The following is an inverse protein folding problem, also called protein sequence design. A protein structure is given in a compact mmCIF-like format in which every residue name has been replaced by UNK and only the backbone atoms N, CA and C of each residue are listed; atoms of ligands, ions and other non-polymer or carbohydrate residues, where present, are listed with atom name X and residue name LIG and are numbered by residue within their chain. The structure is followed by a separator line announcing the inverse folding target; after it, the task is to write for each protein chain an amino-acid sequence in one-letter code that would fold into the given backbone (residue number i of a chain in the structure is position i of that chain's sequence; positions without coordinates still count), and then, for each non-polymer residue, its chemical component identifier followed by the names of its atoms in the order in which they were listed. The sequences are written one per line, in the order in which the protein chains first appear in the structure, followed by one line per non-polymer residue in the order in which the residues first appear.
data_IF_764857860882
#
_entry.id   IF_764857860882
#
_cell.length_a   1.000
_cell.length_b   1.000
_cell.length_c   1.000
_cell.angle_alpha   90.00
_cell.angle_beta   90.00
_cell.angle_gamma   90.00
#
_symmetry.space_group_name_H-M   'P 1'
#
loop_
_entity.id
_entity.type
_entity.pdbx_description
1 polymer ?
#
# COMPACT_ATOMS: atom_id res chain seq x y z
N UNK A 1 -18.11 -47.38 21.59
CA UNK A 1 -18.84 -46.50 21.77
C UNK A 1 -18.08 -45.15 22.08
N UNK A 2 -17.76 -44.82 23.31
CA UNK A 2 -17.15 -43.54 23.84
C UNK A 2 -16.08 -42.88 23.18
N UNK A 3 -15.08 -43.61 22.59
CA UNK A 3 -14.23 -43.27 21.88
C UNK A 3 -14.56 -42.51 20.50
N UNK A 4 -15.12 -43.46 19.65
CA UNK A 4 -15.89 -43.41 17.95
C UNK A 4 -16.66 -41.78 18.37
N UNK A 5 -17.79 -41.57 19.54
CA UNK A 5 -17.91 -40.48 19.95
C UNK A 5 -17.23 -39.13 20.12
N UNK A 6 -16.18 -39.39 20.71
CA UNK A 6 -15.10 -38.36 21.14
C UNK A 6 -14.64 -37.92 19.25
N UNK A 7 -14.19 -38.89 19.02
CA UNK A 7 -13.56 -39.23 17.44
C UNK A 7 -14.44 -38.42 16.58
N UNK A 8 -16.04 -38.55 16.34
CA UNK A 8 -16.50 -38.01 15.59
C UNK A 8 -16.47 -36.53 15.54
N UNK A 9 -16.78 -35.76 17.00
CA UNK A 9 -16.80 -34.77 18.23
C UNK A 9 -15.56 -34.08 17.28
N UNK A 10 -14.27 -34.74 17.91
CA UNK A 10 -13.10 -33.81 17.38
C UNK A 10 -13.05 -33.52 15.88
N UNK A 11 -14.06 -34.83 15.29
CA UNK A 11 -13.80 -34.12 13.30
C UNK A 11 -14.79 -32.90 12.85
N UNK A 12 -15.51 -33.20 13.47
CA UNK A 12 -16.91 -32.45 13.83
C UNK A 12 -16.24 -30.94 14.43
N UNK A 13 -15.46 -30.64 15.16
CA UNK A 13 -14.86 -29.71 15.42
C UNK A 13 -14.04 -28.69 14.45
N UNK A 14 -12.91 -29.70 14.08
CA UNK A 14 -11.86 -29.33 12.95
C UNK A 14 -12.31 -29.21 11.79
N UNK A 15 -13.40 -29.52 11.51
CA UNK A 15 -14.28 -29.05 9.96
C UNK A 15 -14.96 -27.78 10.26
N UNK A 16 -15.57 -27.43 11.43
CA UNK A 16 -16.25 -26.36 11.64
C UNK A 16 -15.25 -24.99 12.24
N UNK A 17 -13.79 -25.08 12.23
CA UNK A 17 -12.89 -24.44 12.39
C UNK A 17 -12.07 -24.35 11.06
N UNK A 18 -12.14 -24.70 9.92
CA UNK A 18 -11.20 -24.86 8.82
C UNK A 18 -11.56 -23.53 8.00
N UNK A 19 -12.38 -22.55 8.08
CA UNK A 19 -12.73 -21.51 7.75
C UNK A 19 -11.71 -20.46 7.68
N UNK A 20 -10.84 -20.39 7.91
CA UNK A 20 -9.68 -18.92 8.12
C UNK A 20 -10.49 -18.47 6.78
N UNK A 21 -11.05 -17.05 6.16
CA UNK A 21 -10.49 -16.68 5.21
C UNK A 21 -9.60 -15.80 5.52
N UNK A 22 -8.57 -15.42 4.75
CA UNK A 22 -7.54 -14.57 4.45
C UNK A 22 -8.10 -13.31 4.02
N UNK A 23 -7.91 -12.23 5.16
CA UNK A 23 -8.41 -10.61 5.25
C UNK A 23 -7.40 -10.49 3.65
N UNK A 24 -6.65 -10.88 2.92
CA UNK A 24 -5.86 -10.58 1.94
C UNK A 24 -5.41 -11.37 0.78
N UNK A 25 -5.80 -11.17 -0.29
CA UNK A 25 -5.23 -12.09 -1.00
C UNK A 25 -3.57 -11.21 -1.39
N UNK A 26 -2.35 -12.05 -1.42
CA UNK A 26 -0.88 -11.65 -1.62
C UNK A 26 -0.34 -12.20 -2.52
N UNK A 27 0.56 -11.44 -3.43
CA UNK A 27 0.91 -11.64 -4.46
C UNK A 27 2.62 -11.31 -3.93
N UNK A 28 3.38 -12.11 -4.24
CA UNK A 28 5.11 -11.85 -3.43
C UNK A 28 5.64 -11.07 -4.81
N UNK A 29 5.37 -10.46 -5.94
CA UNK A 29 5.32 -10.01 -6.91
C UNK A 29 4.62 -8.97 -7.03
N UNK A 30 5.13 -8.11 -8.08
CA UNK A 30 4.68 -6.65 -8.51
C UNK A 30 3.45 -7.12 -9.54
N UNK A 31 2.41 -6.46 -9.71
CA UNK A 31 1.22 -7.30 -10.66
C UNK A 31 0.20 -5.83 -10.81
N UNK A 32 1.08 -4.63 -10.52
CA UNK A 32 0.64 -3.78 -11.36
C UNK A 32 0.46 -4.03 -12.79
N UNK A 33 -0.36 -2.77 -13.42
CA UNK A 33 -1.24 -3.48 -14.57
C UNK A 33 0.54 -2.91 -15.86
N UNK A 34 0.24 -3.38 -17.07
CA UNK A 34 1.08 -2.67 -18.20
C UNK A 34 1.15 -1.02 -18.64
N UNK A 35 0.01 -0.46 -18.28
CA UNK A 35 0.28 0.51 -18.70
C UNK A 35 0.72 1.86 -17.34
N UNK A 36 1.51 0.80 -16.15
CA UNK A 36 2.51 1.77 -15.86
C UNK A 36 3.83 1.89 -16.72
N UNK A 37 4.49 2.91 -16.16
CA UNK A 37 5.89 2.85 -16.73
C UNK A 37 6.75 1.92 -16.75
N UNK A 38 7.25 1.05 -17.73
CA UNK A 38 8.44 0.37 -18.00
C UNK A 38 9.50 0.18 -17.25
N UNK A 39 9.89 1.55 -16.83
CA UNK A 39 10.99 1.77 -15.63
C UNK A 39 11.03 1.11 -14.78
N UNK A 40 9.45 0.68 -14.26
CA UNK A 40 9.63 0.17 -12.88
C UNK A 40 9.61 -1.59 -13.07
N UNK A 41 9.36 -1.65 -14.35
CA UNK A 41 9.22 -3.18 -14.21
C UNK A 41 10.38 -3.99 -14.11
N UNK A 42 11.85 -4.00 -13.48
CA UNK A 42 12.50 -4.53 -13.13
C UNK A 42 12.49 -4.74 -11.10
N UNK A 43 11.58 -3.69 -10.39
CA UNK A 43 11.26 -3.62 -9.52
C UNK A 43 10.07 -4.90 -9.11
N UNK A 44 9.04 -5.28 -10.26
CA UNK A 44 8.32 -6.45 -10.41
C UNK A 44 8.32 -7.51 -9.12
N UNK A 45 9.90 -7.89 -8.99
CA UNK A 45 10.21 -9.60 -8.23
C UNK A 45 10.76 -8.72 -7.26
N UNK A 46 11.12 -7.75 -6.03
CA UNK A 46 11.30 -7.29 -5.28
C UNK A 46 9.82 -6.65 -4.70
N UNK A 47 8.67 -6.17 -5.35
CA UNK A 47 7.92 -5.51 -4.90
C UNK A 47 6.50 -7.35 -4.23
N UNK A 48 5.71 -6.21 -3.67
CA UNK A 48 4.39 -7.25 -3.54
C UNK A 48 3.08 -6.70 -3.82
N UNK A 49 2.24 -7.12 -4.21
CA UNK A 49 1.11 -6.48 -4.15
C UNK A 49 -0.16 -7.56 -3.54
N UNK A 50 -1.33 -6.43 -2.67
CA UNK A 50 -1.93 -6.64 -2.11
C UNK A 50 -3.32 -6.86 -2.28
N UNK A 51 -4.39 -7.62 -2.15
CA UNK A 51 -5.82 -7.42 -2.58
C UNK A 51 -6.80 -7.39 -1.69
N UNK A 52 -7.70 -6.55 -1.49
CA UNK A 52 -8.15 -6.68 -0.59
C UNK A 52 -9.42 -7.57 -0.45
N UNK A 53 -10.63 -7.72 0.81
CA UNK A 53 -11.67 -9.04 0.31
C UNK A 53 -12.51 -8.73 0.09
N UNK A 54 -13.14 -7.46 0.60
CA UNK A 54 -14.81 -6.69 -0.29
C UNK A 54 -14.60 -5.43 -1.07
N UNK A 55 -13.64 -5.08 -1.54
CA UNK A 55 -13.38 -4.28 -2.43
C UNK A 55 -11.31 -4.63 -2.55
N UNK A 56 -11.48 -4.88 -4.09
CA UNK A 56 -10.06 -5.34 -4.31
C UNK A 56 -9.52 -3.68 -4.39
N UNK A 57 -9.34 -3.44 -3.19
CA UNK A 57 -8.45 -2.37 -2.85
C UNK A 57 -7.03 -3.07 -3.07
N UNK A 58 -5.88 -2.51 -4.33
CA UNK A 58 -4.91 -2.62 -4.57
C UNK A 58 -3.74 -1.85 -4.14
N UNK A 59 -2.77 -2.68 -3.20
CA UNK A 59 -1.76 -1.85 -2.52
C UNK A 59 -0.38 -2.86 -3.23
N UNK A 60 -0.05 -1.83 -3.99
CA UNK A 60 1.34 -1.90 -4.19
C UNK A 60 2.65 -1.54 -3.70
N UNK A 61 3.38 -2.57 -2.65
CA UNK A 61 4.38 -2.32 -1.91
C UNK A 61 5.88 -2.65 -3.09
N UNK A 62 6.68 -1.72 -2.61
CA UNK A 62 8.08 -1.22 -3.57
C UNK A 62 9.06 -0.77 -2.90
N UNK A 63 9.52 -2.16 -2.16
CA UNK A 63 10.79 -2.06 -1.46
C UNK A 63 12.03 -1.90 -1.73
N UNK A 64 12.72 -0.78 -1.41
CA UNK A 64 14.19 -0.18 -2.41
C UNK A 64 15.54 -0.96 -1.23
N UNK A 65 16.46 -1.40 -1.93
CA UNK A 65 18.12 -1.85 -1.20
C UNK A 65 18.43 -0.84 -1.07
N UNK A 66 18.79 -0.04 -1.45
CA UNK A 66 19.40 1.75 -1.67
C UNK A 66 19.28 2.75 -2.49
N UNK A 67 19.51 3.97 -2.49
CA UNK A 67 19.33 5.23 -2.70
C UNK A 67 19.28 5.33 -4.59
N UNK A 68 20.36 5.02 -5.34
CA UNK A 68 20.07 5.55 -6.28
C UNK A 68 19.11 4.18 -7.14
N UNK A 69 18.62 2.92 -6.83
CA UNK A 69 17.32 2.76 -6.88
C UNK A 69 15.94 3.16 -6.16
N UNK A 70 16.12 3.66 -5.63
CA UNK A 70 14.78 4.67 -5.51
C UNK A 70 15.03 5.93 -6.26
N UNK A 71 16.21 6.64 -6.43
CA UNK A 71 16.16 7.71 -7.07
C UNK A 71 15.87 7.50 -8.57
N UNK A 72 16.41 6.58 -9.40
CA UNK A 72 15.97 6.10 -10.20
C UNK A 72 14.56 6.25 -10.77
N UNK A 73 13.75 4.85 -10.04
CA UNK A 73 12.69 5.04 -9.61
C UNK A 73 11.70 6.15 -9.90
N UNK A 74 11.81 6.87 -8.47
CA UNK A 74 11.13 8.17 -7.71
C UNK A 74 10.36 8.66 -9.07
N UNK A 75 10.46 9.34 -10.27
CA UNK A 75 10.35 10.08 -11.72
C UNK A 75 9.03 9.29 -12.05
N UNK A 76 9.02 8.05 -12.16
CA UNK A 76 8.30 7.06 -13.00
C UNK A 76 7.09 6.36 -11.31
N UNK A 77 7.40 6.36 -10.59
CA UNK A 77 6.49 6.51 -9.50
C UNK A 77 5.93 7.50 -9.18
N UNK A 78 5.84 8.49 -9.71
CA UNK A 78 5.17 9.74 -9.67
C UNK A 78 4.31 10.25 -10.93
N UNK A 79 4.75 9.20 -11.84
CA UNK A 79 3.57 9.46 -13.02
C UNK A 79 2.30 8.39 -12.63
N UNK A 80 2.72 7.28 -11.41
CA UNK A 80 1.47 6.38 -11.89
C UNK A 80 0.33 7.09 -10.56
N UNK A 81 0.94 8.41 -9.57
CA UNK A 81 -0.34 9.12 -8.91
C UNK A 81 -1.33 9.37 -10.14
N UNK A 82 -2.39 10.01 -9.44
CA UNK A 82 -3.39 10.60 -9.69
C UNK A 82 -2.65 11.77 -9.30
N UNK A 83 -3.06 12.96 -10.57
CA UNK A 83 -3.23 14.41 -10.39
C UNK A 83 -3.92 14.74 -9.25
N UNK A 84 -3.04 15.89 -8.78
CA UNK A 84 -3.90 16.29 -6.96
C UNK A 84 -3.75 15.14 -5.80
N UNK A 85 -3.42 14.02 -5.95
CA UNK A 85 -3.67 12.87 -5.01
C UNK A 85 -2.34 13.33 -4.32
N UNK A 86 -2.76 12.43 -3.13
CA UNK A 86 -1.58 13.17 -1.71
C UNK A 86 -0.08 12.37 -1.79
N UNK A 87 1.09 12.59 -1.42
CA UNK A 87 1.58 11.83 -0.63
C UNK A 87 1.73 12.10 0.74
N UNK A 88 1.96 11.01 1.49
CA UNK A 88 1.96 10.84 2.40
C UNK A 88 3.36 10.43 3.08
N UNK A 89 4.00 11.36 3.49
CA UNK A 89 5.48 10.79 4.43
C UNK A 89 4.95 10.00 5.72
N UNK A 90 5.71 8.86 6.04
CA UNK A 90 6.15 8.02 7.21
C UNK A 90 7.18 7.84 7.32
N UNK A 91 7.59 7.81 8.81
CA UNK A 91 8.56 7.28 9.35
C UNK A 91 9.10 5.92 9.48
N UNK A 92 8.45 4.99 9.43
CA UNK A 92 8.55 3.71 9.25
C UNK A 92 7.53 2.83 8.49
N UNK A 93 7.99 1.62 7.72
CA UNK A 93 7.05 1.06 7.30
C UNK A 93 6.17 0.87 7.51
N UNK A 94 4.95 1.05 7.02
CA UNK A 94 3.42 0.56 7.29
C UNK A 94 3.36 -0.70 6.97
N UNK A 95 2.01 -1.56 7.10
CA UNK A 95 2.06 -3.08 6.84
C UNK A 95 2.14 -3.38 5.78
N UNK A 96 2.11 -2.98 4.63
CA UNK A 96 2.73 -3.77 3.24
C UNK A 96 3.69 -3.88 3.05
N UNK A 97 5.22 -2.70 3.21
CA UNK A 97 6.47 -2.88 2.90
C UNK A 97 6.82 -3.78 4.47
N UNK A 98 6.12 -4.13 5.10
CA UNK A 98 6.81 -5.48 6.24
C UNK A 98 7.85 -4.69 6.88
N UNK A 99 8.85 -5.41 7.95
CA UNK A 99 9.11 -5.15 9.39
C UNK A 99 11.03 -3.75 8.33
N UNK A 100 10.59 -2.96 8.70
CA UNK A 100 12.25 -2.28 8.37
C UNK A 100 12.89 -2.08 7.27
N UNK A 101 11.79 -2.06 6.11
CA UNK A 101 12.23 -1.93 4.96
C UNK A 101 11.28 -0.55 4.56
N UNK A 102 12.56 0.30 3.78
CA UNK A 102 12.42 1.53 3.37
C UNK A 102 11.83 1.34 2.22
N UNK A 103 10.50 2.32 1.50
CA UNK A 103 10.58 2.59 -0.04
C UNK A 103 9.06 3.32 0.23
N UNK A 104 8.13 2.59 -1.10
CA UNK A 104 6.85 3.24 -1.41
C UNK A 104 6.04 2.12 -1.44
N UNK A 105 4.64 2.81 -0.85
CA UNK A 105 3.44 2.31 -1.28
C UNK A 105 2.31 2.60 -2.19
N UNK A 106 1.77 2.61 -3.56
CA UNK A 106 1.08 3.10 -4.31
C UNK A 106 0.04 2.13 -3.63
N UNK A 107 -1.27 3.44 -3.61
CA UNK A 107 -2.53 3.03 -3.07
C UNK A 107 -3.25 2.97 -4.27
N UNK A 108 -4.12 1.81 -4.90
CA UNK A 108 -4.75 2.29 -6.38
C UNK A 108 -5.91 1.81 -5.82
N UNK A 109 -7.05 1.93 -7.30
CA UNK A 109 -8.62 2.00 -6.59
C UNK A 109 -8.91 0.39 -6.74
N UNK A 110 -10.40 -0.14 -6.64
CA UNK A 110 -10.50 -1.72 -7.10
C UNK A 110 -10.55 -1.21 -8.30
N UNK A 111 -10.44 -2.65 -8.96
CA UNK A 111 -10.37 -2.60 -10.14
C UNK A 111 -11.89 -2.58 -10.73
N UNK A 112 -11.66 -1.50 -12.46
CA UNK A 112 -12.88 -1.11 -12.60
C UNK A 112 -13.53 0.31 -11.90
N UNK A 113 -13.22 0.71 -11.38
CA UNK A 113 -13.34 2.09 -10.98
C UNK A 113 -12.86 2.71 -12.10
N UNK A 114 -13.47 3.97 -12.10
CA UNK A 114 -12.93 5.08 -12.79
C UNK A 114 -11.38 5.49 -12.64
N UNK A 115 -10.58 5.91 -13.51
CA UNK A 115 -9.19 6.24 -13.18
C UNK A 115 -9.10 7.71 -12.94
N UNK A 116 -10.08 8.32 -12.97
CA UNK A 116 -10.46 9.49 -12.51
C UNK A 116 -11.38 10.19 -11.61
N UNK A 117 -11.42 9.53 -10.38
CA UNK A 117 -12.46 10.04 -9.63
C UNK A 117 -12.82 11.51 -9.65
N UNK A 118 -13.72 12.11 -8.85
CA UNK A 118 -13.72 13.48 -8.18
C UNK A 118 -13.13 13.49 -7.54
N UNK A 119 -11.78 14.48 -7.10
CA UNK A 119 -11.10 14.98 -6.18
C UNK A 119 -12.12 15.07 -4.80
N UNK A 120 -11.65 14.55 -3.65
CA UNK A 120 -12.08 14.85 -2.12
C UNK A 120 -11.97 16.67 -2.49
N UNK A 121 -13.26 16.94 -2.34
CA UNK A 121 -13.17 18.51 -2.00
C UNK A 121 -12.79 19.12 -0.67
N UNK A 122 -12.22 19.75 -0.68
CA UNK A 122 -11.67 20.68 0.90
C UNK A 122 -12.66 21.23 1.49
N UNK A 123 -12.61 21.90 2.79
CA UNK A 123 -10.81 21.56 4.05
C UNK A 123 -11.64 20.05 4.26
N UNK A 124 -9.71 19.89 4.81
CA UNK A 124 -9.51 18.37 5.44
C UNK A 124 -9.90 18.45 7.22
N UNK A 125 -11.28 18.72 7.11
CA UNK A 125 -11.86 18.45 8.85
C UNK A 125 -11.49 16.93 9.03
N UNK A 126 -11.46 16.38 10.29
CA UNK A 126 -11.50 15.24 10.88
C UNK A 126 -10.61 14.61 11.03
N UNK A 127 -10.56 13.22 11.40
CA UNK A 127 -9.62 11.93 11.79
C UNK A 127 -8.42 11.62 10.75
N UNK A 128 -6.77 12.24 11.22
CA UNK A 128 -5.75 12.04 10.09
C UNK A 128 -6.15 10.38 9.41
N UNK A 129 -6.88 9.22 10.31
CA UNK A 129 -6.44 8.05 9.99
C UNK A 129 -7.71 8.04 8.84
N UNK A 130 -9.07 8.88 8.47
CA UNK A 130 -9.72 8.93 7.56
C UNK A 130 -9.13 9.60 6.35
N UNK A 131 -7.72 10.41 6.32
CA UNK A 131 -7.54 11.26 5.02
C UNK A 131 -7.29 9.99 3.65
N UNK A 132 -6.20 8.90 4.35
CA UNK A 132 -6.17 7.80 3.35
C UNK A 132 -7.49 7.19 2.71
N UNK A 133 -8.64 6.94 3.50
CA UNK A 133 -9.69 6.31 3.41
C UNK A 133 -10.67 7.26 2.05
N UNK A 134 -10.45 8.57 2.16
CA UNK A 134 -11.40 9.93 1.45
C UNK A 134 -10.49 9.48 0.04
N UNK A 135 -8.83 9.30 -0.21
CA UNK A 135 -7.97 9.12 -0.88
C UNK A 135 -8.42 7.97 -1.71
N UNK A 136 -9.25 6.49 -1.27
CA UNK A 136 -9.33 5.30 -1.89
C UNK A 136 -9.53 5.04 -3.07
N UNK A 137 -10.24 5.96 -4.31
CA UNK A 137 -10.84 6.22 -5.41
C UNK A 137 -9.16 6.58 -6.38
N UNK A 138 -8.10 7.27 -5.46
CA UNK A 138 -7.28 7.58 -6.29
C UNK A 138 -5.76 6.94 -6.25
N UNK A 139 -5.39 7.00 -7.13
CA UNK A 139 -3.68 6.19 -7.18
C UNK A 139 -3.05 7.56 -6.01
N UNK A 140 -2.89 6.82 -4.86
CA UNK A 140 -1.85 7.82 -4.20
C UNK A 140 -0.67 7.07 -2.70
N UNK A 141 0.22 7.53 -2.65
CA UNK A 141 1.48 7.64 -2.05
C UNK A 141 1.65 7.50 -0.66
N UNK A 142 2.44 6.45 -0.13
CA UNK A 142 2.56 6.62 1.18
C UNK A 142 4.35 6.70 0.55
N UNK A 143 5.50 7.44 1.69
CA UNK A 143 6.75 7.54 0.86
C UNK A 143 7.14 7.29 2.86
N UNK A 144 8.06 5.83 2.57
CA UNK A 144 8.51 6.01 3.96
C UNK A 144 10.10 7.19 4.14
N UNK A 145 10.29 7.48 4.85
CA UNK A 145 11.57 8.62 4.70
C UNK A 145 12.10 8.23 5.41
N UNK A 146 13.76 7.40 5.42
CA UNK A 146 14.41 6.93 6.65
C UNK A 146 15.68 8.46 6.72
N UNK A 147 15.95 9.18 5.86
CA UNK A 147 16.94 9.86 5.70
C UNK A 147 18.29 9.36 4.29
N UNK A 148 18.61 7.66 4.28
CA UNK A 148 19.07 7.26 3.84
C UNK A 148 18.84 6.31 2.91
N UNK A 149 18.06 6.02 2.78
CA UNK A 149 17.78 5.57 0.62
C UNK A 149 16.49 6.26 0.31
N UNK A 150 15.63 6.80 1.27
CA UNK A 150 14.68 7.88 0.77
C UNK A 150 15.47 9.28 1.67
N UNK A 151 15.91 10.48 0.80
CA UNK A 151 16.25 11.98 1.09
C UNK A 151 15.44 12.79 0.84
N UNK A 152 14.32 13.17 1.16
CA UNK A 152 13.46 14.20 1.37
C UNK A 152 14.58 15.86 0.36
N UNK A 153 15.68 15.72 0.63
CA UNK A 153 16.69 16.69 0.41
C UNK A 153 16.97 16.58 -1.49
N UNK A 154 17.37 15.31 -1.91
CA UNK A 154 17.54 14.68 -2.90
C UNK A 154 16.64 14.37 -3.98
N UNK A 155 15.48 14.62 -4.21
CA UNK A 155 14.15 14.32 -4.83
C UNK A 155 13.70 15.32 -4.63
N UNK A 156 12.73 15.55 -6.32
CA UNK A 156 11.95 16.55 -5.95
C UNK A 156 10.86 16.14 -5.97
N UNK A 157 10.06 16.48 -4.96
CA UNK A 157 8.35 16.80 -4.60
C UNK A 157 7.67 17.71 -5.49
N UNK A 158 6.33 17.04 -6.11
CA UNK A 158 5.83 17.13 -7.15
C UNK A 158 5.09 18.76 -6.53
N UNK A 159 5.26 19.99 -7.41
CA UNK A 159 4.81 21.46 -6.54
C UNK A 159 3.25 21.82 -6.47
N UNK A 160 2.13 21.00 -6.92
CA UNK A 160 1.39 20.94 -6.90
C UNK A 160 0.83 19.74 -6.23
N UNK A 161 1.26 19.05 -5.32
CA UNK A 161 0.96 17.68 -4.63
C UNK A 161 1.04 18.46 -3.51
N UNK A 162 -0.46 17.45 -2.53
CA UNK A 162 -0.45 17.66 -1.23
C UNK A 162 0.27 16.92 -0.86
N UNK A 163 1.04 17.43 0.81
CA UNK A 163 2.21 16.80 1.05
C UNK A 163 1.47 16.59 3.02
N UNK A 164 1.45 15.44 3.04
CA UNK A 164 0.91 15.32 4.46
C UNK A 164 2.09 14.37 5.26
N UNK A 165 2.59 15.13 6.47
CA UNK A 165 3.99 14.44 6.74
C UNK A 165 3.28 14.31 8.27
N UNK A 166 3.60 12.70 7.86
CA UNK A 166 3.05 11.98 9.15
C UNK A 166 4.56 11.72 10.03
N UNK A 167 5.41 11.69 9.68
CA UNK A 167 7.18 11.54 10.22
C UNK A 167 6.70 11.17 11.80
N UNK A 168 6.56 12.39 12.17
CA UNK A 168 6.69 12.90 14.32
C UNK A 168 4.81 12.77 14.55
N UNK A 169 3.98 12.22 13.72
CA UNK A 169 2.39 11.49 14.27
C UNK A 169 2.76 10.48 15.15
N UNK A 170 2.47 10.53 16.72
CA UNK A 170 2.58 9.82 17.83
C UNK A 170 1.76 8.12 17.28
N UNK A 171 2.69 7.05 17.44
CA UNK A 171 1.86 5.88 17.29
C UNK A 171 0.98 5.61 18.01
N UNK A 172 -0.54 6.41 18.23
CA UNK A 172 -1.70 5.67 18.96
C UNK A 172 -1.54 3.92 18.60
N UNK A 173 -1.52 2.98 19.24
CA UNK A 173 -1.56 1.55 19.65
C UNK A 173 -2.75 1.77 19.81
#
# INVERSE_FOLDING_TARGET
MRKILAFVAAAVLIAAGSTAYALYTIADTGTWPQSWPSELEPLRKQSKSYFGPVLEARHFAIPFENREEFEAAWPHILKVKTEGAPIFLVNRPGHFLGKNQTGVVVHCPPEGQPLNPELPKGPFEGNPHELRFRWRGTNFIELTVDGDIVDLNRIPLPPDTPIFDERFTPVTQ
#
